data_IF_029958779943
#
_entry.id   IF_029958779943
#
_cell.length_a   1.000
_cell.length_b   1.000
_cell.length_c   1.000
_cell.angle_alpha   90.00
_cell.angle_beta   90.00
_cell.angle_gamma   90.00
#
_symmetry.space_group_name_H-M   'P 1'
#
loop_
_entity.id
_entity.type
_entity.pdbx_description
1 polymer ?
#
# COMPACT_ATOMS: atom_id res chain seq x y z
N UNK A 1 16.39 -26.21 9.07
CA UNK A 1 17.10 -25.02 7.86
C UNK A 1 15.84 -25.22 6.47
N UNK A 2 15.43 -26.17 5.95
CA UNK A 2 14.19 -25.85 4.63
C UNK A 2 12.85 -24.90 5.39
N UNK A 3 12.22 -24.63 6.50
CA UNK A 3 11.33 -24.10 7.02
C UNK A 3 11.83 -22.34 7.17
N UNK A 4 13.11 -22.05 7.48
CA UNK A 4 13.85 -20.66 7.06
C UNK A 4 13.66 -20.51 5.39
N UNK A 5 14.30 -21.19 4.78
CA UNK A 5 14.42 -20.77 3.14
C UNK A 5 13.01 -20.75 2.75
N UNK A 6 11.99 -21.36 3.05
CA UNK A 6 10.72 -21.25 2.86
C UNK A 6 10.32 -19.99 2.91
N UNK A 7 10.45 -19.31 3.83
CA UNK A 7 9.66 -18.00 4.51
C UNK A 7 10.56 -17.10 3.82
N UNK A 8 11.82 -17.14 3.64
CA UNK A 8 12.53 -15.95 2.54
C UNK A 8 11.90 -15.93 1.09
N UNK A 9 11.51 -17.29 0.47
CA UNK A 9 11.18 -17.08 -0.48
C UNK A 9 9.71 -16.70 -0.38
N UNK A 10 8.66 -16.98 0.38
CA UNK A 10 7.33 -16.10 0.22
C UNK A 10 7.39 -14.96 0.61
N UNK A 11 8.41 -14.30 1.54
CA UNK A 11 8.34 -12.10 1.40
C UNK A 11 9.02 -11.93 -0.15
N UNK A 12 10.33 -12.85 -0.97
CA UNK A 12 10.76 -12.16 -2.07
C UNK A 12 9.38 -12.25 -3.47
N UNK A 13 8.34 -13.58 -2.99
CA UNK A 13 7.61 -13.94 -3.87
C UNK A 13 6.20 -12.93 -3.91
N UNK A 14 6.10 -12.52 -2.54
CA UNK A 14 5.12 -11.03 -2.38
C UNK A 14 6.09 -9.67 -3.04
N UNK A 15 6.57 -9.76 -2.91
CA UNK A 15 7.68 -8.43 -3.13
C UNK A 15 7.15 -8.56 -4.91
N UNK A 16 7.80 -9.81 -5.49
CA UNK A 16 7.93 -9.53 -7.05
C UNK A 16 6.64 -9.64 -7.56
N UNK A 17 6.17 -10.09 -6.80
CA UNK A 17 4.26 -9.68 -7.26
C UNK A 17 4.04 -8.64 -7.33
N UNK A 18 4.38 -7.85 -6.08
CA UNK A 18 4.12 -6.27 -6.54
C UNK A 18 4.52 -5.89 -7.42
N UNK A 19 6.10 -6.06 -7.42
CA UNK A 19 6.71 -5.46 -8.74
C UNK A 19 6.10 -5.43 -10.09
N UNK A 20 5.82 -6.89 -10.23
CA UNK A 20 4.84 -6.99 -11.51
C UNK A 20 3.69 -6.80 -11.75
N UNK A 21 3.07 -6.26 -10.84
CA UNK A 21 1.84 -5.89 -11.09
C UNK A 21 2.41 -4.53 -11.35
N UNK A 22 2.95 -3.59 -10.40
CA UNK A 22 2.85 -2.41 -10.62
C UNK A 22 3.94 -2.23 -12.32
N UNK A 23 4.54 -2.95 -12.85
CA UNK A 23 5.75 -2.87 -14.11
C UNK A 23 4.10 -2.87 -14.74
N UNK A 24 2.94 -3.90 -15.00
CA UNK A 24 1.96 -4.56 -15.88
C UNK A 24 1.22 -3.12 -15.72
N UNK A 25 0.96 -2.82 -14.99
CA UNK A 25 0.11 -1.35 -14.63
C UNK A 25 0.92 -0.37 -15.66
N UNK A 26 1.99 -0.21 -15.40
CA UNK A 26 2.80 0.87 -16.02
C UNK A 26 2.87 0.74 -17.49
N UNK A 27 3.02 -0.58 -17.95
CA UNK A 27 2.76 -0.76 -19.43
C UNK A 27 1.36 -0.59 -19.97
N UNK A 28 0.52 -1.28 -19.72
CA UNK A 28 -1.10 -1.09 -19.67
C UNK A 28 -1.73 0.50 -19.62
N UNK A 29 -1.22 0.90 -18.86
CA UNK A 29 -1.71 2.17 -18.65
C UNK A 29 -1.36 3.23 -18.71
N UNK A 30 0.13 3.19 -19.37
CA UNK A 30 1.33 3.98 -19.24
C UNK A 30 1.77 4.83 -17.96
N UNK A 31 2.47 6.02 -18.52
CA UNK A 31 3.17 6.36 -17.19
C UNK A 31 2.59 7.55 -17.25
N UNK A 32 1.47 8.18 -15.97
CA UNK A 32 0.70 9.76 -16.32
C UNK A 32 2.31 10.77 -15.86
N UNK A 33 3.29 9.87 -14.88
CA UNK A 33 3.86 10.89 -13.74
C UNK A 33 5.34 9.97 -13.94
N UNK A 34 5.57 10.09 -15.78
CA UNK A 34 7.18 9.24 -15.60
C UNK A 34 7.12 8.24 -14.58
N UNK A 35 6.93 7.17 -14.51
CA UNK A 35 7.04 6.29 -13.08
C UNK A 35 7.03 6.25 -11.71
N UNK A 36 6.73 7.66 -10.87
CA UNK A 36 7.03 8.47 -9.80
C UNK A 36 6.19 7.54 -9.28
N UNK A 37 4.31 7.61 -9.93
CA UNK A 37 3.46 6.81 -9.32
C UNK A 37 3.17 5.47 -9.07
N UNK A 38 4.31 4.93 -9.88
CA UNK A 38 4.50 3.66 -9.93
C UNK A 38 5.53 2.96 -8.72
N UNK A 39 6.38 4.19 -8.58
CA UNK A 39 6.98 3.73 -7.46
C UNK A 39 6.71 3.97 -6.29
N UNK A 40 5.69 5.00 -6.11
CA UNK A 40 4.91 4.91 -4.52
C UNK A 40 4.15 4.33 -4.30
N UNK A 41 3.36 3.75 -5.37
CA UNK A 41 2.68 2.42 -5.59
C UNK A 41 3.81 1.04 -5.22
N UNK A 42 4.53 1.08 -5.13
CA UNK A 42 5.23 -0.57 -4.87
C UNK A 42 5.77 0.02 -3.67
N UNK A 43 6.54 0.86 -3.03
CA UNK A 43 6.72 1.42 -1.54
C UNK A 43 5.12 1.39 -0.61
N UNK A 44 4.01 2.00 -1.09
CA UNK A 44 3.10 1.14 -0.42
C UNK A 44 2.59 -0.03 -0.21
N UNK A 45 3.03 -0.89 -1.22
CA UNK A 45 2.72 -2.40 -1.56
C UNK A 45 3.49 -3.02 -0.47
N UNK A 46 4.90 -2.72 -0.65
CA UNK A 46 6.34 -3.52 -0.05
C UNK A 46 5.32 -2.68 1.52
N UNK A 47 5.33 -1.86 2.29
CA UNK A 47 5.21 -1.42 3.29
C UNK A 47 3.96 -2.10 4.19
N UNK A 48 3.02 -2.84 3.33
CA UNK A 48 2.08 -3.22 3.94
C UNK A 48 2.49 -4.89 3.91
N UNK A 49 3.38 -5.35 2.44
CA UNK A 49 3.63 -7.06 2.67
C UNK A 49 4.34 -7.37 3.48
N UNK A 50 5.39 -6.39 4.14
CA UNK A 50 6.66 -6.55 4.85
C UNK A 50 6.10 -7.32 5.83
N UNK A 51 5.00 -5.87 6.88
CA UNK A 51 4.93 -6.40 8.38
C UNK A 51 4.00 -7.65 8.50
N UNK A 52 3.08 -7.64 7.41
CA UNK A 52 2.15 -8.67 7.51
C UNK A 52 2.69 -10.37 7.15
N UNK A 53 3.45 -10.30 6.50
CA UNK A 53 4.51 -11.38 6.61
C UNK A 53 5.22 -12.15 7.39
N UNK A 54 5.64 -11.02 8.19
CA UNK A 54 6.64 -11.14 9.53
C UNK A 54 5.82 -11.50 10.44
N UNK A 55 4.53 -11.30 10.50
CA UNK A 55 3.69 -10.88 11.68
C UNK A 55 3.43 -12.55 11.47
N UNK A 56 2.63 -12.83 10.16
CA UNK A 56 2.05 -14.54 9.86
C UNK A 56 3.48 -15.78 10.05
N UNK A 57 4.88 -14.81 9.96
CA UNK A 57 5.90 -16.08 10.18
C UNK A 57 6.34 -16.82 11.60
N UNK A 58 5.48 -15.69 12.59
CA UNK A 58 5.73 -15.74 13.74
C UNK A 58 5.20 -16.35 14.45
N UNK A 59 3.52 -16.80 14.37
CA UNK A 59 2.87 -18.04 14.52
C UNK A 59 2.04 -18.26 13.30
N UNK A 60 2.06 -19.42 12.56
CA UNK A 60 1.08 -19.52 11.36
C UNK A 60 -0.19 -19.75 12.07
N UNK A 61 -1.27 -18.88 12.60
CA UNK A 61 -2.59 -18.88 13.06
C UNK A 61 -3.12 -17.64 12.32
N UNK A 62 -4.51 -18.07 12.08
CA UNK A 62 -5.37 -16.89 11.57
C UNK A 62 -5.63 -15.53 12.28
N UNK A 63 -4.81 -15.32 13.66
CA UNK A 63 -4.83 -14.10 14.81
C UNK A 63 -3.97 -13.65 14.59
N UNK A 64 -2.83 -14.09 13.87
CA UNK A 64 -1.40 -13.85 14.06
C UNK A 64 -1.53 -13.36 12.26
N UNK A 65 -2.21 -13.68 11.37
CA UNK A 65 -1.98 -13.08 9.81
C UNK A 65 -3.35 -11.80 10.31
N UNK A 66 -4.39 -11.67 10.82
CA UNK A 66 -4.87 -10.96 10.95
C UNK A 66 -4.31 -9.31 11.71
N UNK A 67 -3.74 -9.84 12.77
CA UNK A 67 -2.73 -8.77 13.75
C UNK A 67 -1.66 -8.03 12.29
N UNK A 68 -0.75 -8.95 11.37
CA UNK A 68 -0.22 -8.61 10.60
C UNK A 68 -1.00 -8.12 9.62
N UNK A 69 -1.91 -8.31 9.08
CA UNK A 69 -2.65 -7.28 8.42
C UNK A 69 -2.95 -5.73 8.35
N UNK A 70 -3.69 -5.66 10.20
CA UNK A 70 -3.67 -4.79 10.85
C UNK A 70 -2.29 -3.62 11.00
N UNK A 71 -1.45 -4.39 11.00
CA UNK A 71 0.01 -3.40 11.23
C UNK A 71 0.63 -3.19 9.88
N UNK A 72 0.39 -3.76 9.16
CA UNK A 72 0.80 -3.37 7.58
C UNK A 72 -0.19 -3.11 6.88
N UNK A 73 -1.47 -2.48 7.45
CA UNK A 73 -2.16 -1.20 7.34
C UNK A 73 -1.77 -0.32 7.68
N UNK A 74 -1.52 0.13 8.99
CA UNK A 74 -0.70 1.19 9.50
C UNK A 74 0.22 1.63 9.15
N UNK A 75 1.35 0.93 8.84
CA UNK A 75 2.53 0.83 8.22
C UNK A 75 2.62 1.77 6.63
N UNK A 76 1.62 0.53 6.03
CA UNK A 76 0.87 1.51 4.73
C UNK A 76 0.47 3.32 4.53
N UNK A 77 -0.11 3.71 5.45
CA UNK A 77 -1.01 4.61 6.09
C UNK A 77 0.13 5.56 6.26
N UNK A 78 0.94 5.56 7.05
CA UNK A 78 2.46 5.95 7.21
C UNK A 78 2.88 6.36 6.69
N UNK A 79 3.55 5.64 5.67
CA UNK A 79 4.57 5.33 4.67
C UNK A 79 3.99 5.89 3.26
N UNK A 80 2.49 6.10 2.78
CA UNK A 80 1.63 6.47 2.16
C UNK A 80 1.80 7.97 2.50
N UNK A 81 1.22 8.46 3.20
CA UNK A 81 1.40 9.82 3.67
C UNK A 81 2.72 10.79 3.91
N UNK A 82 4.00 9.94 3.87
CA UNK A 82 5.24 10.45 3.60
C UNK A 82 5.76 10.69 2.48
N UNK A 83 5.41 9.42 1.46
CA UNK A 83 5.27 9.52 0.14
C UNK A 83 5.16 10.18 -0.64
N UNK A 84 3.27 10.62 -0.64
CA UNK A 84 2.42 11.41 -0.75
C UNK A 84 3.14 12.80 -0.51
N UNK A 85 3.41 13.24 0.82
CA UNK A 85 4.05 14.49 1.12
C UNK A 85 5.45 15.05 0.44
N UNK A 86 6.30 13.78 0.09
CA UNK A 86 7.56 14.17 -0.05
C UNK A 86 7.83 14.17 -1.76
N UNK A 87 7.48 13.02 -2.17
CA UNK A 87 7.24 12.25 -3.54
C UNK A 87 6.18 12.82 -4.61
N UNK A 88 4.89 12.37 -4.31
CA UNK A 88 3.92 12.40 -5.39
C UNK A 88 3.38 13.42 -5.52
N UNK A 89 3.16 14.47 -4.07
CA UNK A 89 2.25 16.19 -4.39
C UNK A 89 3.52 16.63 -4.98
N UNK A 90 5.10 17.06 -5.62
CA UNK A 90 6.32 17.85 -5.79
C UNK A 90 5.75 17.02 -7.27
N UNK A 91 6.09 15.87 -7.46
CA UNK A 91 5.96 14.95 -8.79
C UNK A 91 4.99 15.50 -9.84
N UNK A 92 3.47 15.70 -9.27
CA UNK A 92 2.39 15.99 -9.79
C UNK A 92 2.51 17.45 -10.12
N UNK A 93 2.99 18.19 -8.98
CA UNK A 93 3.48 19.69 -9.20
C UNK A 93 3.89 20.01 -10.62
N UNK A 94 5.31 18.79 -10.63
CA UNK A 94 6.12 19.28 -11.48
C UNK A 94 5.56 19.10 -13.11
N UNK A 95 4.81 17.54 -13.05
CA UNK A 95 4.18 16.95 -14.25
C UNK A 95 2.85 17.81 -14.43
N UNK A 96 2.25 18.21 -13.64
CA UNK A 96 0.89 19.35 -14.13
C UNK A 96 0.96 20.87 -14.08
N UNK A 97 1.98 21.50 -14.32
CA UNK A 97 2.59 22.61 -14.10
C UNK A 97 2.22 23.47 -12.75
N UNK A 98 1.25 22.91 -11.49
CA UNK A 98 0.30 23.35 -10.83
C UNK A 98 1.80 23.13 -9.64
N UNK A 99 1.37 24.73 -9.02
CA UNK A 99 2.12 24.39 -7.84
C UNK A 99 1.42 23.98 -6.61
N UNK A 100 1.98 23.36 -5.31
CA UNK A 100 1.67 22.21 -4.67
C UNK A 100 -0.19 22.95 -3.38
N UNK A 101 0.42 24.07 -3.51
CA UNK A 101 -0.84 25.04 -2.78
C UNK A 101 -2.38 24.71 -4.10
N UNK A 102 -2.06 24.35 -5.29
CA UNK A 102 -3.45 24.74 -6.00
C UNK A 102 -4.11 23.31 -5.58
N UNK A 103 -3.44 22.05 -4.95
CA UNK A 103 -3.43 20.80 -4.39
C UNK A 103 -4.25 20.76 -3.65
N UNK A 104 -3.46 21.85 -2.39
CA UNK A 104 -4.40 22.32 -1.17
C UNK A 104 -5.75 22.80 -1.03
N UNK A 105 -5.89 23.80 -1.93
CA UNK A 105 -6.84 24.55 -2.53
C UNK A 105 -8.19 23.52 -2.87
N UNK A 106 -7.59 22.76 -3.79
CA UNK A 106 -8.64 21.40 -3.83
C UNK A 106 -9.03 20.67 -3.05
N UNK A 107 -8.46 20.42 -1.76
CA UNK A 107 -8.60 19.51 -0.47
C UNK A 107 -9.47 20.43 0.02
N UNK A 108 -9.28 22.15 0.23
CA UNK A 108 -10.04 23.24 1.19
C UNK A 108 -11.41 22.65 0.72
N UNK A 109 -11.91 22.66 -0.84
CA UNK A 109 -12.84 22.81 -1.44
C UNK A 109 -13.76 21.42 -1.04
N UNK A 110 -12.90 20.33 -0.49
CA UNK A 110 -13.94 19.38 0.13
C UNK A 110 -14.28 19.56 1.44
N UNK A 111 -12.90 19.66 2.08
CA UNK A 111 -13.10 19.56 3.80
C UNK A 111 -12.22 21.03 3.89
N UNK A 112 -12.90 22.02 4.78
CA UNK A 112 -12.32 23.51 5.40
C UNK A 112 -11.23 22.70 6.49
N UNK A 113 -11.27 21.53 6.79
CA UNK A 113 -10.07 21.68 7.60
C UNK A 113 -8.90 20.97 7.13
N UNK A 114 -8.67 20.96 5.49
CA UNK A 114 -7.40 21.23 4.57
C UNK A 114 -7.18 22.57 4.66
N UNK A 115 -5.64 23.34 5.52
CA UNK A 115 -5.49 24.40 5.06
C UNK A 115 -3.68 24.20 4.91
N UNK A 116 -3.17 23.46 5.31
CA UNK A 116 -1.92 23.06 4.87
C UNK A 116 -2.10 21.67 4.20
N UNK A 117 -0.17 21.30 3.82
CA UNK A 117 0.42 20.23 3.30
C UNK A 117 -0.23 18.88 4.25
N UNK A 118 0.51 19.21 5.47
CA UNK A 118 -0.27 18.80 6.68
C UNK A 118 -1.57 18.18 6.72
N UNK A 119 -1.87 18.93 6.93
CA UNK A 119 -3.50 18.16 7.32
C UNK A 119 -4.17 17.96 6.02
N UNK A 120 -3.78 18.39 4.85
CA UNK A 120 -4.07 17.78 3.38
C UNK A 120 -3.72 16.07 3.82
N UNK A 121 -2.82 15.87 4.00
CA UNK A 121 -1.72 14.58 4.16
C UNK A 121 -2.53 13.67 4.68
N UNK A 122 -2.99 14.46 6.07
CA UNK A 122 -3.83 13.58 7.11
C UNK A 122 -5.23 13.20 7.10
N UNK A 123 -6.05 14.50 6.24
CA UNK A 123 -7.40 14.08 6.15
C UNK A 123 -7.94 13.95 5.01
N UNK A 124 -7.42 13.86 4.18
CA UNK A 124 -7.02 13.22 2.66
C UNK A 124 -6.44 11.50 2.55
N UNK A 125 -5.28 11.73 2.41
CA UNK A 125 -3.78 10.71 2.12
C UNK A 125 -4.44 9.88 3.51
N UNK A 126 -4.10 9.70 5.02
CA UNK A 126 -4.51 8.97 5.25
C UNK A 126 -5.58 7.90 5.63
N UNK A 127 -6.62 8.49 5.68
CA UNK A 127 -7.72 7.75 5.73
C UNK A 127 -8.21 6.98 4.27
N UNK A 128 -7.56 7.60 3.29
CA UNK A 128 -7.75 6.76 1.88
C UNK A 128 -6.75 5.45 2.03
N UNK A 129 -5.56 5.45 2.17
CA UNK A 129 -4.88 4.40 2.49
C UNK A 129 -5.13 3.61 3.17
N UNK A 130 -5.75 4.00 4.77
CA UNK A 130 -6.33 2.78 5.76
C UNK A 130 -7.60 2.49 5.20
N UNK A 131 -8.66 2.61 4.08
CA UNK A 131 -9.31 2.19 3.61
C UNK A 131 -8.90 1.41 2.25
N UNK A 132 -8.23 1.47 1.99
CA UNK A 132 -7.19 0.79 0.49
C UNK A 132 -6.49 -0.31 1.49
N UNK A 133 -5.73 -0.10 2.55
CA UNK A 133 -5.08 -1.28 3.39
C UNK A 133 -6.39 -2.19 3.60
N UNK A 134 -7.55 -1.96 4.72
CA UNK A 134 -8.73 -2.55 4.88
C UNK A 134 -9.73 -3.23 3.92
N UNK A 135 -9.60 -3.13 2.56
CA UNK A 135 -9.67 -3.90 1.43
C UNK A 135 -9.31 -4.47 0.97
N UNK A 136 -7.66 -4.48 1.03
CA UNK A 136 -6.91 -5.48 0.76
C UNK A 136 -6.74 -6.84 1.65
N UNK A 137 -7.28 -6.11 2.86
CA UNK A 137 -6.73 -7.15 4.28
C UNK A 137 -8.33 -8.30 4.00
N UNK A 138 -9.81 -7.66 3.92
CA UNK A 138 -10.62 -8.26 3.69
C UNK A 138 -10.61 -9.13 2.24
N UNK A 139 -9.90 -8.44 1.41
CA UNK A 139 -10.27 -9.80 0.21
C UNK A 139 -8.60 -10.79 0.31
N UNK A 140 -7.79 -10.61 0.79
CA UNK A 140 -6.81 -11.38 1.36
C UNK A 140 -7.33 -12.50 2.06
N UNK A 141 -8.21 -12.05 3.33
CA UNK A 141 -8.83 -13.06 4.40
C UNK A 141 -9.88 -13.89 3.54
N UNK A 142 -11.17 -13.15 2.75
CA UNK A 142 -11.63 -14.25 1.77
C UNK A 142 -10.93 -15.32 0.92
N UNK A 143 -10.19 -14.49 0.11
CA UNK A 143 -9.02 -15.62 -0.49
C UNK A 143 -8.19 -16.65 0.35
N UNK A 144 -7.66 -16.19 1.38
CA UNK A 144 -6.98 -17.16 2.26
C UNK A 144 -7.89 -18.16 2.94
N UNK A 145 -9.44 -18.15 3.16
CA UNK A 145 -10.30 -18.85 3.42
C UNK A 145 -10.70 -19.86 2.50
N UNK A 146 -10.61 -19.19 1.25
CA UNK A 146 -10.86 -20.25 -0.24
C UNK A 146 -9.62 -21.07 -0.43
N UNK A 147 -8.45 -20.68 -0.59
CA UNK A 147 -7.40 -21.46 -0.67
C UNK A 147 -6.93 -22.69 0.17
N UNK A 148 -7.26 -22.03 1.39
CA UNK A 148 -7.39 -23.11 2.56
C UNK A 148 -8.22 -24.30 2.67
N UNK A 149 -9.68 -24.32 1.95
CA UNK A 149 -10.24 -25.15 2.00
C UNK A 149 -10.09 -26.25 0.53
N UNK A 150 -9.14 -25.58 -0.26
CA UNK A 150 -8.52 -26.10 -1.52
C UNK A 150 -7.57 -26.77 -1.38
N UNK A 151 -6.44 -26.81 -0.49
CA UNK A 151 -5.24 -26.82 -0.31
C UNK A 151 -5.43 -28.40 0.82
N UNK A 152 -6.73 -28.43 1.78
CA UNK A 152 -6.67 -29.21 2.88
C UNK A 152 -7.47 -30.59 2.13
N UNK A 153 -8.09 -30.75 0.56
CA UNK A 153 -8.43 -31.72 0.51
C UNK A 153 -9.51 -32.57 1.04
N UNK A 154 -10.84 -31.54 1.57
CA UNK A 154 -12.13 -31.82 2.25
C UNK A 154 -12.83 -30.40 1.56
#
# INVERSE_FOLDING_TARGET
RRQRQMCIRDRVAGIMIELLKVLLYAVIHGSATAGVGEIANFLMGCSFIVPAAFFYKYRRNKKFAVIGMVIGTICMAVVGCVVNAFILLPAYGAAFGMPVSAFIQMGTSINAGINNLFTFVVLAVAPFNLVKGCIISAVTLLIYKRIRVLLRGE
#
